data_IF_245885198027
#
_entry.id   IF_245885198027
#
_cell.length_a   1.000
_cell.length_b   1.000
_cell.length_c   1.000
_cell.angle_alpha   90.00
_cell.angle_beta   90.00
_cell.angle_gamma   90.00
#
_symmetry.space_group_name_H-M   'P 1'
#
loop_
_entity.id
_entity.type
_entity.pdbx_description
1 polymer ?
#
# COMPACT_ATOMS: atom_id res chain seq x y z
N UNK A 1 -19.99 -4.74 -11.30
CA UNK A 1 -20.48 -4.80 -12.13
C UNK A 1 -21.47 -6.19 -12.74
N UNK A 2 -21.44 -7.17 -11.11
CA UNK A 2 -22.73 -7.61 -10.92
C UNK A 2 -22.26 -8.91 -10.03
N UNK A 3 -23.27 -9.79 -10.30
CA UNK A 3 -22.75 -11.05 -9.42
C UNK A 3 -21.95 -12.43 -11.06
N UNK A 4 -20.92 -12.99 -9.98
CA UNK A 4 -20.30 -14.11 -11.24
C UNK A 4 -20.27 -15.16 -10.15
N UNK A 5 -20.32 -16.37 -10.83
CA UNK A 5 -20.23 -17.97 -10.01
C UNK A 5 -18.82 -18.26 -10.50
N UNK A 6 -17.56 -18.77 -9.52
CA UNK A 6 -16.64 -18.65 -9.47
C UNK A 6 -16.49 -20.60 -9.04
N UNK A 7 -15.51 -21.03 -9.48
CA UNK A 7 -15.00 -22.43 -9.27
C UNK A 7 -14.97 -22.39 -7.53
N UNK A 8 -15.70 -23.73 -7.15
CA UNK A 8 -15.16 -23.90 -5.99
C UNK A 8 -14.26 -23.75 -5.05
N UNK A 9 -13.09 -24.50 -6.45
CA UNK A 9 -11.75 -25.11 -6.10
C UNK A 9 -10.88 -24.40 -7.19
N UNK A 10 -10.76 -22.71 -7.13
CA UNK A 10 -9.84 -22.57 -8.53
C UNK A 10 -8.47 -23.17 -8.84
N UNK A 11 -8.19 -23.93 -9.78
CA UNK A 11 -6.55 -24.38 -9.86
C UNK A 11 -5.58 -23.39 -10.83
N UNK A 12 -6.24 -22.71 -11.57
CA UNK A 12 -5.56 -21.91 -12.51
C UNK A 12 -6.08 -20.79 -12.51
N UNK A 13 -5.50 -20.03 -11.43
CA UNK A 13 -5.65 -18.21 -11.01
C UNK A 13 -4.71 -17.53 -11.87
N UNK A 14 -5.37 -16.53 -12.34
CA UNK A 14 -4.52 -15.30 -12.98
C UNK A 14 -5.06 -14.47 -12.05
N UNK A 15 -4.12 -13.49 -11.37
CA UNK A 15 -4.26 -12.10 -10.86
C UNK A 15 -3.62 -11.00 -11.51
N UNK A 16 -4.50 -10.30 -12.27
CA UNK A 16 -4.36 -8.65 -13.01
C UNK A 16 -3.95 -7.98 -12.19
N UNK A 17 -4.95 -7.56 -11.02
CA UNK A 17 -3.95 -7.19 -9.38
C UNK A 17 -3.23 -7.80 -8.79
N UNK A 18 -2.66 -6.93 -7.54
CA UNK A 18 -1.50 -7.32 -7.22
C UNK A 18 -1.73 -8.75 -6.60
N UNK A 19 -0.63 -9.39 -7.28
CA UNK A 19 -0.65 -10.81 -7.24
C UNK A 19 -0.40 -11.28 -5.49
N UNK A 20 0.29 -10.68 -5.07
CA UNK A 20 0.68 -10.74 -3.00
C UNK A 20 -0.60 -10.96 -2.36
N UNK A 21 -1.49 -10.63 -2.41
CA UNK A 21 -2.98 -11.13 -2.05
C UNK A 21 -3.25 -12.91 -2.08
N UNK A 22 -3.10 -13.00 -3.58
CA UNK A 22 -3.36 -14.25 -3.99
C UNK A 22 -1.93 -15.49 -3.08
N UNK A 23 -1.02 -15.06 -3.07
CA UNK A 23 0.28 -15.54 -2.14
C UNK A 23 -0.22 -15.71 -1.03
N UNK A 24 -0.73 -14.36 -0.02
CA UNK A 24 -1.17 -14.34 1.03
C UNK A 24 -2.22 -15.61 1.82
N UNK A 25 -3.29 -15.90 0.25
CA UNK A 25 -3.93 -16.41 0.91
C UNK A 25 -3.78 -18.05 0.83
N UNK A 26 -2.24 -18.30 0.34
CA UNK A 26 -1.92 -19.80 0.29
C UNK A 26 -2.36 -20.09 -1.11
N UNK A 27 -2.82 -19.16 -1.94
CA UNK A 27 -2.88 -19.88 -3.69
C UNK A 27 -1.44 -19.27 -4.19
N UNK A 28 -0.96 -19.79 -5.24
CA UNK A 28 -0.40 -19.52 -6.11
C UNK A 28 -1.07 -19.13 -7.33
N UNK A 29 -0.81 -18.41 -8.00
CA UNK A 29 -1.54 -18.09 -9.34
C UNK A 29 -0.49 -18.69 -10.25
N UNK A 30 -1.50 -18.77 -11.64
CA UNK A 30 -0.53 -19.49 -12.70
C UNK A 30 0.36 -18.04 -13.12
N UNK A 31 0.10 -16.99 -13.41
CA UNK A 31 0.76 -15.78 -14.13
C UNK A 31 -0.54 -14.62 -12.67
N UNK A 32 0.17 -13.49 -12.17
CA UNK A 32 0.11 -12.68 -11.85
C UNK A 32 1.54 -11.21 -11.83
N UNK A 33 0.78 -10.26 -11.46
CA UNK A 33 1.24 -8.86 -11.81
C UNK A 33 1.53 -8.94 -10.20
N UNK A 34 3.07 -8.55 -9.78
CA UNK A 34 3.28 -8.07 -8.95
C UNK A 34 4.15 -6.74 -9.09
N UNK A 35 4.16 -5.57 -8.29
CA UNK A 35 4.36 -4.10 -7.84
C UNK A 35 5.95 -4.44 -7.86
N UNK A 36 6.55 -3.38 -8.77
CA UNK A 36 8.50 -3.05 -9.06
C UNK A 36 8.65 -3.01 -8.01
N UNK A 37 9.76 -3.67 -7.34
CA UNK A 37 10.35 -3.07 -6.24
C UNK A 37 9.89 -4.24 -5.35
N UNK A 38 8.71 -4.78 -5.19
CA UNK A 38 7.93 -5.59 -4.07
C UNK A 38 8.19 -6.80 -4.66
N UNK A 39 8.76 -7.98 -5.63
CA UNK A 39 9.62 -8.96 -5.94
C UNK A 39 10.08 -9.54 -5.34
N UNK A 40 11.41 -8.48 -4.73
CA UNK A 40 12.32 -8.77 -4.13
C UNK A 40 11.82 -9.42 -2.20
N UNK A 41 10.89 -8.65 -2.25
CA UNK A 41 10.27 -8.78 -0.88
C UNK A 41 9.57 -9.98 -1.04
N UNK A 42 9.04 -10.41 -1.63
CA UNK A 42 8.21 -11.82 -2.09
C UNK A 42 8.71 -12.90 -2.57
N UNK A 43 10.21 -12.51 -3.11
CA UNK A 43 10.75 -13.69 -3.81
C UNK A 43 10.69 -14.94 -3.65
N UNK A 44 11.02 -15.44 -2.24
CA UNK A 44 10.60 -16.84 -2.07
C UNK A 44 9.15 -17.24 -2.11
N UNK A 45 8.53 -16.79 -2.03
CA UNK A 45 6.60 -16.87 -2.41
C UNK A 45 6.38 -16.73 -3.34
N UNK A 46 7.23 -16.27 -4.49
CA UNK A 46 6.52 -16.18 -5.98
C UNK A 46 7.40 -16.97 -6.55
N UNK A 47 8.08 -17.72 -6.42
CA UNK A 47 9.27 -18.49 -7.12
C UNK A 47 8.13 -19.43 -7.84
N UNK A 48 8.03 -19.39 -9.35
CA UNK A 48 7.12 -20.45 -9.91
C UNK A 48 6.02 -19.52 -10.74
N UNK A 49 5.61 -18.54 -10.33
CA UNK A 49 4.60 -17.41 -10.75
C UNK A 49 5.05 -16.94 -12.24
N UNK A 50 4.32 -16.75 -13.04
CA UNK A 50 4.84 -16.12 -14.39
C UNK A 50 4.44 -14.55 -14.27
N UNK A 51 5.62 -13.87 -14.30
CA UNK A 51 5.45 -12.48 -14.02
C UNK A 51 4.45 -11.82 -15.21
N UNK A 52 3.39 -11.25 -14.85
CA UNK A 52 2.49 -10.20 -16.06
C UNK A 52 3.09 -9.21 -16.11
N UNK A 53 3.62 -8.08 -17.10
CA UNK A 53 3.86 -6.20 -17.00
C UNK A 53 2.64 -6.37 -16.57
N UNK A 54 2.49 -5.16 -15.57
CA UNK A 54 1.42 -4.13 -15.18
C UNK A 54 1.15 -3.12 -16.42
N UNK A 55 -0.17 -2.91 -16.29
CA UNK A 55 -0.61 -2.11 -17.06
C UNK A 55 -1.54 -2.87 -18.45
N UNK A 56 -1.54 -2.36 -19.49
CA UNK A 56 -2.08 -3.05 -20.51
C UNK A 56 -1.93 -3.76 -21.27
N UNK A 57 -2.39 -5.24 -20.35
CA UNK A 57 -1.93 -6.59 -21.06
C UNK A 57 -3.01 -7.08 -21.81
N UNK A 58 -2.07 -7.55 -22.95
CA UNK A 58 -3.25 -8.09 -24.34
C UNK A 58 -4.28 -9.42 -23.79
N UNK A 59 -5.50 -9.51 -24.17
CA UNK A 59 -6.29 -10.48 -23.83
C UNK A 59 -5.73 -11.86 -24.65
N UNK A 60 -4.78 -12.01 -25.76
CA UNK A 60 -4.16 -13.71 -26.22
C UNK A 60 -3.71 -13.71 -25.19
N UNK A 61 -2.76 -13.32 -24.42
CA UNK A 61 -1.89 -13.18 -23.17
C UNK A 61 -2.71 -14.23 -22.40
N UNK A 62 -3.71 -13.36 -21.63
CA UNK A 62 -4.90 -14.12 -20.73
C UNK A 62 -4.96 -15.31 -21.37
N UNK A 63 -5.48 -15.39 -22.43
CA UNK A 63 -6.43 -16.93 -23.08
C UNK A 63 -5.30 -17.96 -23.06
N UNK A 64 -4.17 -17.48 -23.56
CA UNK A 64 -3.06 -18.44 -23.49
C UNK A 64 -2.56 -18.99 -22.18
N UNK A 65 -2.93 -18.59 -21.42
CA UNK A 65 -2.80 -19.05 -19.86
C UNK A 65 -3.56 -20.09 -19.14
N UNK A 66 -4.74 -20.23 -19.99
CA UNK A 66 -5.80 -20.66 -19.63
C UNK A 66 -6.80 -20.88 -18.85
N UNK A 67 -6.93 -19.41 -17.93
CA UNK A 67 -7.68 -19.39 -16.20
C UNK A 67 -8.78 -20.14 -16.02
N UNK A 68 -8.66 -20.31 -14.97
CA UNK A 68 -10.24 -21.18 -14.41
C UNK A 68 -11.17 -19.59 -13.77
N UNK A 69 -10.42 -18.82 -13.22
CA UNK A 69 -10.78 -17.75 -12.34
C UNK A 69 -9.45 -16.81 -12.72
N UNK A 70 -10.19 -15.29 -12.93
CA UNK A 70 -9.42 -14.16 -13.18
C UNK A 70 -9.43 -13.17 -12.19
N UNK A 71 -8.81 -12.51 -10.92
CA UNK A 71 -8.56 -11.65 -10.23
C UNK A 71 -8.16 -10.70 -11.27
N UNK A 72 -9.52 -9.46 -11.44
CA UNK A 72 -9.05 -8.09 -12.43
C UNK A 72 -9.04 -7.35 -11.50
N UNK A 73 -8.30 -6.36 -12.10
CA UNK A 73 -7.88 -4.83 -11.58
C UNK A 73 -9.02 -4.20 -11.62
N UNK A 74 -9.52 -2.94 -11.51
CA UNK A 74 -10.50 -1.98 -11.32
C UNK A 74 -10.09 -1.02 -12.61
N UNK A 75 -9.13 -1.64 -13.69
CA UNK A 75 -9.55 -1.10 -15.05
C UNK A 75 -10.96 -1.76 -15.66
N UNK A 76 -11.97 -0.85 -15.80
CA UNK A 76 -13.64 -1.87 -16.17
C UNK A 76 -13.30 -1.90 -17.44
N UNK A 77 -12.78 -0.91 -18.55
CA UNK A 77 -12.78 -1.09 -19.78
C UNK A 77 -12.12 -2.59 -20.26
N UNK A 78 -12.11 -3.94 -19.56
CA UNK A 78 -11.80 -5.24 -20.01
C UNK A 78 -12.73 -5.68 -19.35
N UNK A 79 -13.53 -5.65 -18.78
CA UNK A 79 -14.46 -6.72 -17.70
C UNK A 79 -15.09 -7.83 -18.59
N UNK A 80 -16.07 -7.37 -19.26
CA UNK A 80 -16.66 -7.99 -20.57
C UNK A 80 -15.61 -9.03 -21.48
N UNK A 81 -14.54 -8.66 -21.21
CA UNK A 81 -13.73 -9.12 -22.27
C UNK A 81 -13.13 -10.72 -21.67
N UNK A 82 -12.64 -10.39 -20.09
CA UNK A 82 -12.25 -11.17 -19.27
C UNK A 82 -13.12 -12.01 -19.14
N UNK A 83 -14.54 -12.05 -18.88
CA UNK A 83 -16.10 -12.97 -18.29
C UNK A 83 -16.04 -13.64 -19.33
N UNK A 84 -15.62 -13.14 -20.99
CA UNK A 84 -15.71 -14.69 -21.83
C UNK A 84 -14.44 -15.31 -22.04
N UNK A 85 -13.65 -15.40 -21.04
CA UNK A 85 -11.98 -16.00 -21.08
C UNK A 85 -12.44 -16.75 -19.66
N UNK A 86 -12.89 -16.72 -18.56
CA UNK A 86 -12.96 -17.24 -17.10
C UNK A 86 -14.14 -16.48 -16.19
N UNK A 87 -14.44 -17.39 -15.42
CA UNK A 87 -15.16 -16.33 -14.19
C UNK A 87 -13.98 -15.15 -13.77
N UNK A 88 -14.45 -13.65 -13.80
CA UNK A 88 -13.50 -13.13 -13.47
C UNK A 88 -14.16 -11.82 -12.47
N UNK A 89 -13.60 -11.71 -11.56
CA UNK A 89 -13.89 -11.23 -10.23
C UNK A 89 -13.12 -9.60 -10.30
N UNK A 90 -14.02 -9.06 -10.42
CA UNK A 90 -13.35 -7.59 -10.35
C UNK A 90 -13.58 -6.81 -8.44
N UNK A 91 -13.25 -6.58 -7.89
CA UNK A 91 -12.98 -5.62 -6.51
C UNK A 91 -13.66 -4.32 -6.59
N UNK A 92 -14.24 -4.07 -6.10
CA UNK A 92 -14.53 -2.52 -6.09
C UNK A 92 -13.92 -1.95 -5.19
N UNK A 93 -12.88 -0.83 -5.65
CA UNK A 93 -11.51 0.04 -5.26
C UNK A 93 -12.04 1.14 -5.67
N UNK A 94 -12.35 2.20 -4.78
CA UNK A 94 -12.41 3.33 -4.47
C UNK A 94 -11.28 4.48 -4.42
N UNK A 95 -10.46 3.82 -3.28
CA UNK A 95 -9.78 4.29 -2.44
C UNK A 95 -8.11 3.32 -1.53
N UNK A 96 -7.24 3.76 -1.60
CA UNK A 96 -6.54 2.80 -1.10
C UNK A 96 -6.52 2.57 -0.01
N UNK A 97 -7.43 3.31 0.83
CA UNK A 97 -8.06 2.92 1.99
C UNK A 97 -8.92 1.54 2.00
N UNK A 98 -9.34 0.92 1.01
CA UNK A 98 -10.73 -0.02 0.71
C UNK A 98 -9.46 -1.16 0.19
N UNK A 99 -7.98 -1.55 0.36
CA UNK A 99 -7.10 -2.55 0.44
C UNK A 99 -7.57 -4.15 1.05
N UNK A 100 -8.61 -3.62 2.63
CA UNK A 100 -8.99 -4.96 3.22
C UNK A 100 -10.05 -5.28 2.71
N UNK A 101 -11.38 -4.71 1.72
CA UNK A 101 -12.21 -5.25 1.36
C UNK A 101 -12.08 -5.66 0.17
N UNK A 102 -10.95 -5.13 -0.52
CA UNK A 102 -10.44 -6.00 -2.03
C UNK A 102 -9.74 -7.49 -1.19
N UNK A 103 -8.86 -7.52 -0.51
CA UNK A 103 -8.14 -8.66 -0.05
C UNK A 103 -9.32 -9.70 0.86
N UNK A 104 -10.61 -9.16 1.06
CA UNK A 104 -11.64 -10.02 1.13
C UNK A 104 -12.68 -10.35 0.26
N UNK A 105 -12.63 -9.61 -0.66
CA UNK A 105 -13.58 -10.19 -2.01
C UNK A 105 -12.25 -11.30 -2.93
N UNK A 106 -11.30 -10.96 -2.92
CA UNK A 106 -10.29 -11.91 -3.29
C UNK A 106 -10.52 -13.27 -2.77
N UNK A 107 -10.08 -13.20 -1.11
CA UNK A 107 -10.22 -14.56 -0.32
C UNK A 107 -11.90 -15.19 -0.64
N UNK A 108 -12.98 -14.58 -0.97
CA UNK A 108 -14.17 -14.97 -1.20
C UNK A 108 -13.87 -15.49 -2.60
N UNK A 109 -13.48 -14.84 -3.38
CA UNK A 109 -13.62 -15.65 -4.95
C UNK A 109 -12.34 -16.83 -4.54
N UNK A 110 -11.67 -17.00 -3.92
CA UNK A 110 -10.36 -18.00 -4.06
C UNK A 110 -11.19 -19.14 -2.87
N UNK A 111 -11.98 -18.98 -1.96
CA UNK A 111 -12.60 -19.70 -0.79
C UNK A 111 -11.64 -19.83 0.27
N UNK A 112 -11.29 -18.52 0.15
CA UNK A 112 -10.06 -18.85 1.77
C UNK A 112 -10.20 -17.12 2.52
N UNK A 113 -11.78 -17.38 2.85
CA UNK A 113 -12.31 -16.49 3.69
C UNK A 113 -11.92 -16.59 5.55
N UNK A 114 -12.11 -17.55 5.86
CA UNK A 114 -10.96 -17.96 7.12
C UNK A 114 -9.72 -17.66 7.18
N UNK A 115 -8.77 -18.21 6.27
CA UNK A 115 -7.75 -17.31 6.27
C UNK A 115 -7.33 -15.82 6.31
N UNK A 116 -8.00 -15.42 5.14
CA UNK A 116 -8.08 -14.03 5.30
C UNK A 116 -8.76 -13.38 6.47
N UNK A 117 -9.03 -13.67 7.13
CA UNK A 117 -10.27 -13.33 8.67
C UNK A 117 -9.00 -13.47 9.91
N UNK A 118 -8.24 -14.52 9.59
CA UNK A 118 -7.09 -15.25 10.63
C UNK A 118 -5.85 -13.61 10.23
N UNK A 119 -6.02 -13.68 9.08
CA UNK A 119 -4.39 -12.62 8.20
C UNK A 119 -5.00 -11.38 8.90
N UNK A 120 -6.28 -10.93 9.06
CA UNK A 120 -6.27 -9.40 9.32
C UNK A 120 -6.56 -9.45 10.37
N UNK A 121 -6.72 -10.23 11.90
CA UNK A 121 -6.73 -10.52 13.09
C UNK A 121 -5.09 -10.16 13.46
N UNK A 122 -4.30 -11.41 12.61
CA UNK A 122 -2.80 -10.95 12.72
C UNK A 122 -2.39 -9.62 12.63
N UNK A 123 -2.65 -9.42 11.44
CA UNK A 123 -2.19 -7.52 11.57
C UNK A 123 -2.79 -7.00 12.61
N UNK A 124 -4.12 -6.68 12.72
CA UNK A 124 -4.63 -5.93 14.04
C UNK A 124 -4.03 -6.51 15.41
N UNK A 125 -3.46 -7.15 15.86
CA UNK A 125 -3.06 -7.71 16.66
C UNK A 125 -1.44 -6.68 16.87
N UNK A 126 -0.67 -6.94 15.45
CA UNK A 126 0.69 -6.37 15.47
C UNK A 126 0.36 -4.35 15.62
N UNK A 127 -0.63 -4.16 15.34
CA UNK A 127 -1.04 -2.62 15.96
C UNK A 127 -1.51 -2.36 17.25
N UNK A 128 -1.78 -3.42 17.60
CA UNK A 128 -2.05 -3.27 19.54
C UNK A 128 -0.99 -3.44 20.21
N UNK A 129 0.19 -4.64 19.54
CA UNK A 129 1.70 -4.50 20.19
C UNK A 129 2.41 -3.12 19.96
N UNK A 130 2.05 -2.51 18.51
CA UNK A 130 2.74 -1.26 18.11
C UNK A 130 2.17 -0.19 19.33
N UNK A 131 1.17 0.46 19.30
CA UNK A 131 0.30 0.93 19.88
C UNK A 131 0.72 1.02 21.44
N UNK A 132 0.78 -0.17 21.86
CA UNK A 132 1.21 -0.86 24.17
C UNK A 132 2.98 0.55 23.32
N UNK A 133 3.86 -0.26 22.68
CA UNK A 133 4.98 -0.17 22.65
C UNK A 133 5.12 1.54 22.16
N UNK A 134 4.44 2.08 21.41
CA UNK A 134 4.50 3.44 21.60
C UNK A 134 3.64 4.31 22.64
N UNK A 135 3.23 3.30 23.40
CA UNK A 135 2.24 4.24 24.86
C UNK A 135 1.24 4.70 24.30
N UNK A 136 0.42 4.17 22.78
CA UNK A 136 -0.83 4.96 22.30
C UNK A 136 -2.07 4.02 22.98
N UNK A 137 -2.11 3.19 23.15
CA UNK A 137 -3.26 2.70 24.27
C UNK A 137 -4.48 3.49 24.66
N UNK A 138 -5.44 3.40 24.20
CA UNK A 138 -6.50 4.69 25.14
C UNK A 138 -6.89 4.15 26.35
N UNK A 139 -6.78 2.92 26.50
CA UNK A 139 -7.16 2.15 28.07
C UNK A 139 -5.98 2.32 29.31
N UNK A 140 -4.90 3.21 28.54
CA UNK A 140 -4.07 3.93 29.61
C UNK A 140 -4.24 5.35 30.38
N UNK A 141 -5.20 5.70 30.26
CA UNK A 141 -5.02 7.06 30.22
C UNK A 141 -6.65 7.43 31.08
N UNK A 142 -6.60 7.36 32.22
CA UNK A 142 -7.96 7.32 33.07
C UNK A 142 -8.01 8.67 33.95
N UNK A 143 -7.12 9.54 33.02
CA UNK A 143 -7.56 11.28 33.25
C UNK A 143 -7.31 11.89 31.55
N UNK A 144 -8.66 12.32 31.69
CA UNK A 144 -9.21 13.19 30.34
C UNK A 144 -8.55 14.25 30.10
N UNK A 145 -7.71 14.65 31.27
CA UNK A 145 -6.96 16.20 30.71
C UNK A 145 -5.68 15.61 30.41
N UNK A 146 -5.06 14.60 30.79
CA UNK A 146 -3.45 14.39 30.25
C UNK A 146 -3.62 13.40 29.26
N UNK A 147 -4.23 13.54 28.09
CA UNK A 147 -3.75 12.90 26.87
C UNK A 147 -2.61 13.47 25.94
N UNK A 148 -1.66 13.16 27.07
CA UNK A 148 -0.08 13.47 27.06
C UNK A 148 0.39 13.13 25.25
N UNK A 149 -0.20 12.37 24.69
CA UNK A 149 0.10 11.72 23.75
C UNK A 149 -0.20 12.73 22.86
N UNK A 150 0.52 13.65 22.10
CA UNK A 150 0.96 14.88 21.53
C UNK A 150 0.78 13.88 19.95
N UNK A 151 0.08 13.62 19.14
CA UNK A 151 0.25 12.63 18.32
C UNK A 151 1.26 12.80 17.14
N UNK A 152 1.84 11.77 17.18
CA UNK A 152 2.69 11.57 16.08
C UNK A 152 2.63 12.15 14.89
N UNK A 153 2.98 13.08 13.95
CA UNK A 153 2.66 13.78 13.14
C UNK A 153 3.46 12.90 11.76
N UNK A 154 2.93 11.89 11.09
CA UNK A 154 3.47 11.32 10.28
C UNK A 154 3.53 11.67 8.90
N UNK A 155 4.52 12.26 8.28
CA UNK A 155 4.42 12.55 6.50
C UNK A 155 4.25 11.32 5.74
N UNK A 156 4.32 11.16 4.80
CA UNK A 156 4.08 10.30 3.71
C UNK A 156 4.00 11.01 2.37
N UNK A 157 5.55 10.80 1.84
CA UNK A 157 5.52 11.98 0.58
C UNK A 157 5.78 11.36 -0.65
N UNK A 158 5.71 11.25 -2.02
CA UNK A 158 6.47 10.75 -3.01
C UNK A 158 6.78 11.76 -3.67
N UNK A 159 8.09 11.63 -4.15
CA UNK A 159 8.72 12.40 -5.00
C UNK A 159 8.65 12.18 -6.60
N UNK A 160 7.80 12.67 -7.46
CA UNK A 160 7.99 12.53 -8.98
C UNK A 160 9.37 13.27 -9.43
N UNK A 161 9.29 13.14 -10.75
CA UNK A 161 9.88 13.83 -12.21
C UNK A 161 9.71 15.19 -12.11
N UNK A 162 8.71 15.83 -12.17
CA UNK A 162 7.68 16.76 -11.61
C UNK A 162 6.94 17.29 -10.87
N UNK A 163 7.48 17.13 -9.37
CA UNK A 163 7.01 17.63 -8.22
C UNK A 163 6.86 16.12 -7.00
N UNK A 164 6.10 17.02 -5.89
CA UNK A 164 5.85 16.00 -4.49
C UNK A 164 4.58 15.79 -4.56
N UNK A 165 4.19 14.88 -4.53
CA UNK A 165 2.75 14.45 -3.66
C UNK A 165 3.03 13.80 -2.44
N UNK A 166 1.88 14.32 -1.59
CA UNK A 166 1.60 14.00 -0.60
C UNK A 166 0.40 12.64 -0.03
N UNK A 167 1.03 11.22 0.68
CA UNK A 167 -0.21 10.60 0.60
C UNK A 167 -1.34 10.64 2.20
N UNK A 168 -2.29 11.15 1.93
CA UNK A 168 -3.40 11.38 2.92
C UNK A 168 -3.97 9.89 3.46
N UNK A 169 -4.73 10.72 4.38
CA UNK A 169 -5.77 9.16 5.76
C UNK A 169 -6.10 8.34 4.64
N UNK A 170 -6.42 8.36 3.46
CA UNK A 170 -7.50 7.46 2.92
C UNK A 170 -6.93 6.95 1.71
N UNK A 171 -5.57 6.84 1.45
CA UNK A 171 -4.53 6.22 1.04
C UNK A 171 -4.39 4.96 1.46
N UNK A 172 -3.23 3.79 0.80
CA UNK A 172 -2.90 2.64 1.14
C UNK A 172 -1.96 3.10 2.83
N UNK A 173 -1.24 3.57 2.60
CA UNK A 173 -0.32 3.77 3.89
C UNK A 173 -1.00 4.34 5.11
N UNK A 174 -1.95 5.98 4.20
CA UNK A 174 -2.08 6.69 5.38
C UNK A 174 -3.64 5.54 6.24
N UNK A 175 -3.92 4.78 5.93
CA UNK A 175 -5.22 4.25 6.43
C UNK A 175 -4.37 3.08 7.66
N UNK A 176 -3.01 2.39 7.11
CA UNK A 176 -2.48 1.75 7.72
C UNK A 176 -2.26 2.54 8.92
N UNK A 177 -1.40 3.90 8.76
CA UNK A 177 -1.14 4.93 9.68
C UNK A 177 -1.84 5.21 11.21
N UNK A 178 -2.82 5.71 10.14
CA UNK A 178 -4.29 5.24 11.16
C UNK A 178 -5.08 4.31 11.97
N UNK A 179 -4.49 2.75 11.80
CA UNK A 179 -4.87 1.93 12.33
C UNK A 179 -4.00 1.87 13.27
N UNK A 180 -2.72 2.22 12.99
CA UNK A 180 -1.84 2.26 14.10
C UNK A 180 -1.90 3.80 15.61
N UNK A 181 -2.73 4.25 15.05
CA UNK A 181 -2.88 5.78 16.06
C UNK A 181 -1.91 6.62 15.70
N UNK A 182 -1.40 6.43 14.40
CA UNK A 182 -0.88 7.68 14.30
C UNK A 182 -1.26 8.91 13.46
N UNK A 183 -1.27 10.02 13.61
CA UNK A 183 -1.53 11.05 12.95
C UNK A 183 -1.11 11.87 11.70
N UNK A 184 -2.04 12.47 11.16
CA UNK A 184 -1.66 12.82 9.88
C UNK A 184 -1.70 14.79 9.96
N UNK A 185 -0.51 15.55 9.65
CA UNK A 185 -0.61 16.50 9.80
C UNK A 185 -1.86 17.57 9.72
N UNK A 186 -2.71 19.04 9.45
CA UNK A 186 -3.79 19.10 9.60
C UNK A 186 -3.77 19.61 8.07
N UNK A 187 -2.94 20.20 7.25
CA UNK A 187 -2.86 19.96 6.14
C UNK A 187 -3.08 19.08 5.34
N UNK A 188 -2.91 17.72 5.80
CA UNK A 188 -2.63 16.26 5.11
C UNK A 188 -3.98 15.95 5.57
N UNK A 189 -5.12 15.92 6.30
CA UNK A 189 -6.11 15.14 7.02
C UNK A 189 -6.65 15.20 6.65
N UNK A 190 -6.82 15.60 5.29
CA UNK A 190 -8.40 15.34 3.63
C UNK A 190 -8.27 13.86 3.14
N UNK A 191 -9.44 13.68 2.58
CA UNK A 191 -9.88 12.25 2.09
C UNK A 191 -9.55 12.12 0.43
N UNK A 192 -8.27 12.45 -0.33
CA UNK A 192 -8.56 12.46 -1.86
C UNK A 192 -7.42 11.53 -2.19
N UNK A 193 -6.47 10.63 -1.47
CA UNK A 193 -5.68 9.55 -1.75
C UNK A 193 -4.68 10.25 -1.91
N UNK A 194 -4.52 11.24 -2.65
CA UNK A 194 -3.22 11.78 -2.69
C UNK A 194 -3.08 13.35 -3.19
N UNK A 195 -2.67 14.55 -2.58
CA UNK A 195 -2.54 15.89 -2.93
C UNK A 195 -0.63 16.15 -4.32
N UNK A 196 -1.08 16.54 -5.63
CA UNK A 196 0.31 17.32 -5.78
C UNK A 196 0.25 18.38 -4.47
N UNK A 197 1.98 18.50 -4.21
CA UNK A 197 2.24 19.90 -3.81
C UNK A 197 2.95 20.92 -4.24
N UNK A 198 2.91 22.27 -4.49
CA UNK A 198 3.51 23.36 -4.91
C UNK A 198 4.59 23.43 -4.55
N UNK A 199 5.67 24.27 -5.01
CA UNK A 199 6.67 24.30 -4.09
C UNK A 199 6.65 25.01 -2.86
N UNK A 200 5.79 26.25 -3.24
CA UNK A 200 5.59 27.27 -2.28
C UNK A 200 5.15 26.42 -0.92
N UNK A 201 4.54 25.38 -0.49
CA UNK A 201 3.89 24.50 0.26
C UNK A 201 4.77 23.65 0.83
N UNK A 202 6.03 23.91 0.21
CA UNK A 202 7.32 22.56 1.00
C UNK A 202 7.30 22.99 2.45
N UNK A 203 7.19 24.24 3.02
CA UNK A 203 7.07 24.37 4.26
C UNK A 203 5.96 23.26 5.39
N UNK A 204 4.63 23.20 4.74
CA UNK A 204 4.14 22.61 4.80
C UNK A 204 3.97 21.12 5.00
N UNK A 205 5.13 20.69 4.60
CA UNK A 205 5.73 19.24 4.80
C UNK A 205 6.64 19.09 6.26
N UNK A 206 5.86 19.62 7.37
CA UNK A 206 6.76 19.32 8.11
C UNK A 206 5.79 18.59 9.17
N UNK A 207 6.58 18.13 10.15
CA UNK A 207 5.63 16.87 11.21
C UNK A 207 6.98 16.17 11.90
N UNK A 208 6.61 15.37 12.48
CA UNK A 208 7.60 14.37 13.81
C UNK A 208 8.37 13.38 12.30
N UNK A 209 8.18 12.89 11.97
CA UNK A 209 8.52 11.74 11.02
C UNK A 209 8.01 12.30 9.93
N UNK A 210 8.68 11.91 8.97
CA UNK A 210 8.40 11.85 7.07
C UNK A 210 8.86 10.62 6.52
N UNK A 211 8.44 9.58 6.02
CA UNK A 211 8.44 8.66 5.42
C UNK A 211 8.32 8.70 3.70
N UNK A 212 9.15 8.81 2.88
CA UNK A 212 9.23 9.36 1.43
C UNK A 212 10.02 7.96 0.58
N UNK A 213 9.49 8.14 -0.36
CA UNK A 213 10.21 7.50 -1.87
C UNK A 213 10.16 7.93 -3.00
N UNK A 214 11.11 7.46 -3.83
CA UNK A 214 10.87 7.87 -5.55
C UNK A 214 10.64 6.98 -6.49
N UNK A 215 9.68 6.02 -6.10
CA UNK A 215 9.68 4.45 -7.02
C UNK A 215 8.39 5.09 -8.18
N UNK A 216 8.70 4.82 -9.32
CA UNK A 216 7.65 5.01 -10.35
C UNK A 216 7.67 3.57 -11.29
N UNK A 217 6.47 3.87 -12.01
CA UNK A 217 5.83 2.86 -12.65
C UNK A 217 6.58 1.79 -13.78
N UNK A 218 8.10 2.88 -13.87
CA UNK A 218 9.37 2.05 -14.03
C UNK A 218 10.65 2.76 -13.58
N UNK A 219 11.62 2.45 -14.27
CA UNK A 219 13.11 2.29 -13.83
C UNK A 219 13.32 3.96 -13.98
N UNK A 220 13.20 4.85 -15.49
CA UNK A 220 13.59 5.84 -16.07
C UNK A 220 13.12 6.72 -14.77
N UNK A 221 11.31 6.52 -14.51
CA UNK A 221 10.59 7.69 -13.64
C UNK A 221 11.31 7.16 -12.42
N UNK A 222 11.86 6.18 -11.57
CA UNK A 222 12.07 6.48 -10.33
C UNK A 222 13.83 7.15 -10.61
N UNK A 223 14.23 6.90 -11.65
CA UNK A 223 16.09 7.83 -12.13
C UNK A 223 15.66 9.52 -11.46
N UNK A 224 15.21 9.89 -12.68
CA UNK A 224 14.61 11.13 -12.52
C UNK A 224 13.74 11.70 -11.15
N UNK A 225 12.89 10.88 -10.50
CA UNK A 225 12.49 11.33 -9.07
C UNK A 225 13.81 11.27 -8.43
N UNK A 226 14.55 10.52 -8.00
CA UNK A 226 15.82 10.88 -7.46
C UNK A 226 16.47 11.98 -8.03
N UNK A 227 16.63 12.64 -8.90
CA UNK A 227 17.67 13.93 -9.28
C UNK A 227 16.18 15.25 -9.10
N UNK A 228 15.17 14.87 -9.09
CA UNK A 228 14.16 15.60 -8.24
C UNK A 228 14.43 15.57 -6.62
N UNK A 229 14.65 14.49 -5.76
CA UNK A 229 14.95 14.43 -4.38
C UNK A 229 15.80 14.85 -4.22
N UNK A 230 17.19 15.23 -5.21
CA UNK A 230 18.78 15.80 -4.54
C UNK A 230 18.72 17.46 -5.44
N UNK A 231 17.70 18.00 -5.84
CA UNK A 231 17.81 19.10 -5.54
C UNK A 231 16.54 19.59 -4.80
N UNK A 232 16.16 18.36 -4.24
CA UNK A 232 15.18 19.01 -3.29
C UNK A 232 16.11 18.93 -1.88
N UNK A 233 16.69 18.06 -1.34
CA UNK A 233 17.46 17.74 -0.35
C UNK A 233 18.21 19.24 -0.36
N UNK A 234 18.70 20.02 -1.49
CA UNK A 234 19.32 20.91 -1.72
C UNK A 234 18.76 22.51 -1.71
N UNK A 235 17.03 22.24 -1.71
CA UNK A 235 16.51 23.60 -1.62
C UNK A 235 15.99 24.02 -0.16
N UNK A 236 16.26 25.78 0.08
CA UNK A 236 16.53 25.98 1.43
C UNK A 236 15.47 25.99 2.34
N UNK A 237 13.88 25.83 1.32
CA UNK A 237 12.76 25.72 2.21
C UNK A 237 12.78 24.45 2.59
N UNK A 238 13.39 23.27 2.00
CA UNK A 238 13.10 22.02 1.92
C UNK A 238 14.34 21.98 4.08
N UNK A 239 15.39 22.64 3.71
CA UNK A 239 16.35 22.61 5.22
C UNK A 239 15.74 23.33 6.34
N UNK A 240 15.02 23.76 5.94
CA UNK A 240 14.26 24.76 6.99
C UNK A 240 12.88 23.49 7.83
N UNK A 241 13.26 22.66 7.39
CA UNK A 241 11.76 21.29 7.60
C UNK A 241 12.66 21.34 8.96
N UNK A 242 11.99 21.22 9.98
CA UNK A 242 11.92 20.70 11.57
C UNK A 242 12.22 19.02 11.44
N UNK A 243 11.35 18.51 10.70
CA UNK A 243 11.35 16.73 10.28
C UNK A 243 12.44 16.65 9.96
N UNK A 244 13.52 17.87 8.86
CA UNK A 244 14.53 17.44 7.62
C UNK A 244 16.17 18.08 9.50
N UNK A 245 15.73 18.97 9.74
CA UNK A 245 17.02 18.96 10.65
C UNK A 245 16.80 17.90 11.72
N UNK A 246 15.86 17.57 12.04
CA UNK A 246 16.14 16.46 13.01
C UNK A 246 16.64 14.89 12.65
N UNK A 247 16.60 14.92 11.33
CA UNK A 247 16.92 13.53 10.48
C UNK A 247 16.25 12.66 10.62
N UNK A 248 14.62 13.31 10.80
CA UNK A 248 13.47 12.13 10.71
C UNK A 248 13.06 11.71 9.28
N UNK A 249 14.06 11.37 8.44
CA UNK A 249 13.27 11.61 7.13
C UNK A 249 13.87 10.32 6.36
N UNK A 250 12.83 9.25 6.39
CA UNK A 250 13.21 7.88 6.14
C UNK A 250 12.84 7.63 4.62
N UNK A 251 13.53 7.29 3.94
CA UNK A 251 13.65 6.45 2.23
C UNK A 251 13.03 5.28 3.04
N UNK A 252 11.57 4.72 1.90
CA UNK A 252 10.77 3.83 2.46
C UNK A 252 10.57 2.77 0.93
N UNK A 253 10.93 1.23 1.04
CA UNK A 253 10.43 0.65 0.09
C UNK A 253 9.07 0.58 -0.59
N UNK A 254 8.89 0.14 -2.15
CA UNK A 254 7.89 0.27 -2.69
C UNK A 254 6.58 -0.20 -2.45
N UNK A 255 7.08 -1.13 -1.08
CA UNK A 255 5.52 -2.04 -0.76
C UNK A 255 4.66 -0.14 0.12
N UNK A 256 5.18 0.54 0.47
CA UNK A 256 4.17 1.63 1.11
C UNK A 256 3.50 2.49 0.32
N UNK A 257 3.83 2.11 -1.34
CA UNK A 257 2.61 2.04 -2.20
C UNK A 257 2.08 0.71 -2.55
N UNK A 258 1.86 -0.35 -1.67
CA UNK A 258 1.26 -1.69 -1.94
C UNK A 258 -0.27 -1.50 -1.84
N UNK A 259 -1.13 -2.40 -2.05
CA UNK A 259 -2.26 -3.07 -1.63
C UNK A 259 -2.71 -4.30 -1.21
N UNK A 260 -1.39 -4.52 -0.53
CA UNK A 260 -1.75 -6.11 -0.39
C UNK A 260 -1.71 -6.38 1.58
N UNK A 261 -2.17 -7.48 1.90
CA UNK A 261 -1.80 -7.96 3.57
C UNK A 261 -0.35 -7.64 4.17
N UNK A 262 0.29 -8.38 2.30
CA UNK A 262 1.69 -8.31 2.94
C UNK A 262 2.72 -7.00 3.13
N UNK A 263 2.49 -6.08 2.12
CA UNK A 263 2.38 -4.84 1.92
C UNK A 263 2.21 -4.01 3.42
N UNK A 264 1.10 -4.26 3.81
CA UNK A 264 0.65 -3.49 4.86
C UNK A 264 1.24 -3.86 5.99
N UNK A 265 1.51 -5.35 6.43
CA UNK A 265 2.44 -6.03 7.58
C UNK A 265 3.90 -5.60 7.13
N UNK A 266 4.40 -5.31 5.75
CA UNK A 266 5.99 -4.57 5.86
C UNK A 266 5.67 -2.89 6.38
N UNK A 267 4.38 -2.50 6.39
CA UNK A 267 4.65 -0.77 6.59
C UNK A 267 4.99 -1.08 8.37
N UNK A 268 4.00 -1.98 8.69
CA UNK A 268 3.77 -1.85 10.60
C UNK A 268 5.46 -2.73 10.56
N UNK A 269 6.10 -3.12 9.82
CA UNK A 269 7.82 -3.93 10.21
C UNK A 269 8.65 -2.54 10.45
N UNK A 270 8.09 -1.47 9.45
CA UNK A 270 9.15 -0.65 8.94
C UNK A 270 8.63 1.13 10.15
N UNK A 271 7.61 0.88 11.10
CA UNK A 271 6.69 1.39 11.86
C UNK A 271 7.76 1.14 13.43
N UNK A 272 7.80 -0.25 13.51
CA UNK A 272 8.48 -0.92 14.82
C UNK A 272 10.16 -0.47 14.81
N UNK A 273 10.45 -0.25 13.67
CA UNK A 273 11.85 -0.17 13.50
C UNK A 273 12.60 1.31 13.13
N UNK A 274 11.45 2.12 12.50
CA UNK A 274 11.61 3.74 12.44
C UNK A 274 11.33 4.32 13.91
N UNK A 275 10.35 3.62 14.58
CA UNK A 275 9.62 4.77 15.70
C UNK A 275 9.59 4.03 16.91
N UNK A 276 9.77 2.53 16.77
CA UNK A 276 9.57 2.06 18.32
C UNK A 276 11.14 1.34 19.52
N UNK A 277 11.99 1.12 18.14
CA UNK A 277 13.42 1.00 18.33
C UNK A 277 14.39 2.05 18.18
N UNK A 278 13.69 3.38 18.00
CA UNK A 278 14.80 4.26 17.89
C UNK A 278 14.15 5.52 18.99
N UNK A 279 13.17 4.63 20.17
CA UNK A 279 13.20 5.66 21.18
C UNK A 279 14.28 5.25 22.66
#
# INVERSE_FOLDING_TARGET
>A
MGETCVPYHPERVVSLGDAANTVALGIKPVAGVFRTGFESFLREHIAGIEQLPGGDLSLETIVALNPDLILATYREVVYNQLAQIAPSVLPNWEKGSDWKKVFFKEAEALGRVDQARQLIADYENRLVQFKAEMGLDETSSTDSTENHLNQIKVLVVRVYPDGIQVYLKDSFCGSILADAGLSHPPSQNEFAGQQRLSKELIPDLDGDVMFLWTYGHNPEISQQANITLDKLKADPLWLQLKVVQQGKVYEVPSYWFGDSILAANAVIDDLFKYLAENQ
#
